data_IF_602005882811
#
_entry.id   IF_602005882811
#
_cell.length_a   1.000
_cell.length_b   1.000
_cell.length_c   1.000
_cell.angle_alpha   90.00
_cell.angle_beta   90.00
_cell.angle_gamma   90.00
#
_symmetry.space_group_name_H-M   'P 1'
#
loop_
_entity.id
_entity.type
_entity.pdbx_description
1 polymer ?
#
# COMPACT_ATOMS: atom_id res chain seq x y z
N UNK A 1 -30.65 -29.59 15.67
CA UNK A 1 -31.68 -29.46 16.06
C UNK A 1 -31.76 -29.44 17.56
N UNK A 2 -32.14 -28.13 18.47
CA UNK A 2 -32.51 -27.56 19.70
C UNK A 2 -33.10 -26.15 19.46
N UNK A 3 -33.82 -25.78 18.58
CA UNK A 3 -34.26 -24.39 18.75
C UNK A 3 -35.48 -24.61 18.73
N UNK A 4 -36.08 -23.73 19.57
CA UNK A 4 -37.80 -23.31 20.46
C UNK A 4 -38.19 -24.46 21.38
N UNK A 5 -38.45 -24.08 22.39
CA UNK A 5 -39.61 -23.91 23.38
C UNK A 5 -39.19 -23.34 24.71
N UNK A 6 -39.32 -21.88 25.09
CA UNK A 6 -40.38 -21.33 25.93
C UNK A 6 -40.33 -19.64 25.63
N UNK A 7 -41.90 -19.25 25.61
CA UNK A 7 -42.08 -18.23 24.89
C UNK A 7 -42.30 -17.06 25.99
N UNK A 8 -42.18 -15.69 26.34
CA UNK A 8 -42.48 -14.70 26.60
C UNK A 8 -42.34 -14.51 27.83
N UNK A 9 -41.35 -13.91 28.52
CA UNK A 9 -41.34 -12.73 28.94
C UNK A 9 -40.64 -11.50 28.53
N UNK A 10 -41.04 -10.34 27.95
CA UNK A 10 -40.74 -8.99 27.20
C UNK A 10 -39.58 -8.91 27.86
N UNK A 11 -38.61 -9.02 29.23
CA UNK A 11 -37.78 -8.87 29.95
C UNK A 11 -36.54 -9.56 29.89
N UNK A 12 -37.03 -11.13 29.05
CA UNK A 12 -35.62 -12.01 29.35
C UNK A 12 -35.09 -11.94 27.58
N UNK A 13 -35.83 -11.25 26.71
CA UNK A 13 -35.14 -11.60 25.65
C UNK A 13 -34.21 -10.31 25.28
N UNK A 14 -34.53 -9.07 26.15
CA UNK A 14 -33.80 -7.79 26.17
C UNK A 14 -32.84 -7.98 27.03
N UNK A 15 -32.95 -8.77 28.45
CA UNK A 15 -31.77 -8.89 29.27
C UNK A 15 -30.81 -9.98 28.45
N UNK A 16 -30.67 -11.27 27.80
CA UNK A 16 -30.13 -11.99 26.71
C UNK A 16 -29.41 -10.95 25.89
N UNK A 17 -29.96 -10.15 24.87
CA UNK A 17 -29.50 -9.18 24.19
C UNK A 17 -28.60 -8.37 24.88
N UNK A 18 -28.93 -7.54 25.90
CA UNK A 18 -27.59 -7.02 26.62
C UNK A 18 -26.80 -7.61 27.17
N UNK A 19 -26.54 -8.80 27.54
CA UNK A 19 -25.49 -9.79 27.78
C UNK A 19 -24.73 -10.14 26.66
N UNK A 20 -25.47 -10.65 25.46
CA UNK A 20 -24.44 -11.18 24.66
C UNK A 20 -23.67 -9.24 23.93
N UNK A 21 -24.43 -8.34 23.48
CA UNK A 21 -23.56 -6.96 23.42
C UNK A 21 -22.44 -6.43 24.76
N UNK A 22 -22.49 -6.77 25.95
CA UNK A 22 -22.22 -6.71 26.73
C UNK A 22 -20.71 -7.44 26.67
N UNK A 23 -20.98 -8.63 26.36
CA UNK A 23 -19.90 -9.89 26.23
C UNK A 23 -19.04 -9.36 24.63
N UNK A 24 -19.27 -9.07 23.52
CA UNK A 24 -18.88 -8.72 22.50
C UNK A 24 -18.16 -7.57 22.68
N UNK A 25 -18.85 -6.99 23.15
CA UNK A 25 -18.23 -5.37 23.76
C UNK A 25 -17.06 -5.76 24.69
N UNK A 26 -16.82 -6.26 25.77
CA UNK A 26 -15.75 -6.92 26.58
C UNK A 26 -15.07 -7.60 25.94
N UNK A 27 -15.24 -8.29 24.51
CA UNK A 27 -14.48 -9.33 23.79
C UNK A 27 -13.62 -8.39 22.34
N UNK A 28 -14.21 -7.17 22.35
CA UNK A 28 -13.57 -6.77 21.22
C UNK A 28 -12.66 -5.64 22.30
N UNK A 29 -12.84 -5.04 23.55
CA UNK A 29 -12.32 -4.38 23.85
C UNK A 29 -10.70 -5.12 24.75
N UNK A 30 -10.96 -6.07 24.69
CA UNK A 30 -9.96 -7.08 25.11
C UNK A 30 -9.02 -7.60 24.30
N UNK A 31 -9.02 -7.58 22.87
CA UNK A 31 -8.64 -7.81 21.88
C UNK A 31 -8.19 -6.47 21.71
N UNK A 32 -8.13 -5.34 21.84
CA UNK A 32 -8.18 -3.80 21.53
C UNK A 32 -6.83 -3.54 22.48
N UNK A 33 -6.87 -4.01 24.15
CA UNK A 33 -5.85 -3.46 24.83
C UNK A 33 -4.81 -4.69 24.92
N UNK A 34 -4.99 -6.16 24.13
CA UNK A 34 -4.29 -7.27 23.62
C UNK A 34 -3.26 -6.40 22.25
N UNK A 35 -3.70 -6.16 21.78
CA UNK A 35 -3.51 -5.66 20.40
C UNK A 35 -2.51 -4.09 20.84
N UNK A 36 -2.97 -3.19 21.71
CA UNK A 36 -2.61 -1.97 21.96
C UNK A 36 -1.30 -2.52 23.13
N UNK A 37 -0.99 -3.59 23.80
CA UNK A 37 0.06 -4.47 24.34
C UNK A 37 0.75 -4.43 23.59
N UNK A 38 0.55 -5.29 22.31
CA UNK A 38 1.45 -6.15 21.46
C UNK A 38 2.23 -5.16 20.57
N UNK A 39 1.38 -3.94 20.10
CA UNK A 39 2.15 -2.66 19.53
C UNK A 39 2.70 -1.80 20.43
N UNK A 40 2.85 -1.75 21.81
CA UNK A 40 3.68 -1.75 22.72
C UNK A 40 4.99 -2.27 23.11
N UNK A 41 4.55 -3.28 22.82
CA UNK A 41 6.26 -4.14 23.19
C UNK A 41 6.57 -4.26 21.60
N UNK A 42 5.75 -4.09 20.45
CA UNK A 42 6.87 -4.31 19.38
C UNK A 42 6.86 -2.62 18.87
N UNK A 43 6.85 -1.65 19.68
CA UNK A 43 7.08 -0.16 19.55
C UNK A 43 9.07 -0.06 20.41
N UNK A 44 8.55 -1.03 21.33
CA UNK A 44 10.12 -1.04 22.12
C UNK A 44 10.97 -1.83 21.79
N UNK A 45 10.70 -3.04 20.72
CA UNK A 45 11.78 -3.64 20.22
C UNK A 45 12.09 -2.52 19.05
N UNK A 46 11.49 -2.42 18.04
CA UNK A 46 11.66 -1.53 17.69
C UNK A 46 12.54 -0.08 17.74
N UNK A 47 12.40 0.57 18.58
CA UNK A 47 13.34 1.02 19.55
C UNK A 47 14.59 0.77 19.98
N UNK A 48 14.58 -0.63 20.71
CA UNK A 48 16.11 -1.41 21.11
C UNK A 48 16.43 -1.32 19.64
N UNK A 49 15.99 -2.01 18.55
CA UNK A 49 17.16 -2.44 17.48
C UNK A 49 17.68 -1.28 16.74
N UNK A 50 16.98 0.18 16.97
CA UNK A 50 17.20 1.16 16.12
C UNK A 50 18.33 1.90 17.17
N UNK A 51 18.50 1.58 18.52
CA UNK A 51 19.25 2.31 19.29
C UNK A 51 20.76 1.65 19.15
N UNK A 52 20.43 0.10 18.99
CA UNK A 52 21.96 -0.87 18.91
C UNK A 52 22.32 -0.60 17.15
N UNK A 53 21.44 -0.33 15.93
CA UNK A 53 22.10 0.17 15.05
C UNK A 53 22.66 1.28 14.64
N UNK A 54 22.05 2.26 15.78
CA UNK A 54 22.70 3.41 15.28
C UNK A 54 24.50 3.83 15.72
N UNK A 55 24.29 3.05 17.03
CA UNK A 55 25.41 2.63 17.97
C UNK A 55 26.73 2.00 16.26
N UNK A 56 26.14 0.81 16.15
CA UNK A 56 27.12 0.27 15.25
C UNK A 56 27.47 1.13 13.85
N UNK A 57 26.31 1.92 13.18
CA UNK A 57 26.38 2.75 12.16
C UNK A 57 27.12 4.19 12.79
N UNK A 58 27.79 4.24 13.73
CA UNK A 58 28.72 5.44 14.12
C UNK A 58 29.92 4.86 14.07
N UNK A 59 30.08 3.89 14.51
CA UNK A 59 31.11 2.93 15.03
C UNK A 59 32.26 3.03 13.48
N UNK A 60 30.83 1.91 12.61
CA UNK A 60 31.70 2.08 10.99
C UNK A 60 31.95 3.07 10.22
N UNK A 61 31.03 4.26 10.46
CA UNK A 61 31.32 5.37 9.98
C UNK A 61 32.95 6.20 10.47
N UNK A 62 32.79 6.09 12.21
CA UNK A 62 33.89 6.99 12.63
C UNK A 62 35.16 6.28 12.43
N UNK A 63 35.25 4.77 12.47
CA UNK A 63 36.04 4.31 13.05
C UNK A 63 36.61 3.21 11.66
N UNK A 64 35.87 2.96 10.85
CA UNK A 64 35.58 2.21 9.15
C UNK A 64 35.66 0.93 9.95
N UNK A 65 35.45 0.54 10.79
CA UNK A 65 35.67 -1.15 11.37
C UNK A 65 34.37 -1.21 12.25
N UNK A 66 33.71 -2.66 12.28
CA UNK A 66 32.79 -3.09 13.15
C UNK A 66 32.91 -4.23 14.12
N UNK A 67 33.19 -4.12 15.11
CA UNK A 67 33.74 -4.78 15.89
C UNK A 67 31.88 -6.08 16.21
N UNK A 68 32.42 -6.58 16.53
CA UNK A 68 31.19 -8.08 16.69
C UNK A 68 31.80 -8.82 17.45
N UNK A 69 30.99 -9.17 18.90
CA UNK A 69 31.29 -9.42 20.53
C UNK A 69 30.20 -10.68 20.25
N UNK A 70 30.51 -12.02 19.84
CA UNK A 70 29.77 -13.48 19.85
C UNK A 70 30.33 -14.49 20.53
N UNK A 71 29.67 -15.03 21.78
CA UNK A 71 29.83 -16.28 22.30
C UNK A 71 31.47 -15.96 22.83
N UNK A 72 31.59 -14.78 23.42
CA UNK A 72 33.15 -14.82 23.87
C UNK A 72 33.94 -14.24 23.20
N UNK A 73 34.14 -14.32 21.85
CA UNK A 73 35.14 -14.01 20.59
C UNK A 73 34.48 -12.43 20.05
N UNK A 74 35.46 -11.68 20.78
CA UNK A 74 35.65 -10.32 19.63
C UNK A 74 36.27 -10.31 18.47
N UNK A 75 35.67 -10.13 17.41
CA UNK A 75 36.23 -9.68 15.91
C UNK A 75 36.01 -8.56 15.75
N UNK A 76 36.93 -7.86 14.48
CA UNK A 76 36.91 -5.99 14.00
C UNK A 76 36.73 -6.53 12.63
N UNK A 77 35.54 -6.46 12.04
CA UNK A 77 35.43 -5.95 10.71
C UNK A 77 35.63 -4.96 10.52
N UNK A 78 36.26 -4.73 9.07
CA UNK A 78 36.36 -3.74 8.40
C UNK A 78 35.15 -3.55 7.60
N UNK A 79 34.88 -1.70 7.19
CA UNK A 79 33.64 -1.61 7.11
C UNK A 79 33.70 -0.42 5.52
N UNK A 80 34.49 -0.72 4.81
CA UNK A 80 34.95 0.14 3.42
C UNK A 80 33.80 -0.05 2.98
N UNK A 81 32.62 0.18 2.66
CA UNK A 81 31.46 0.45 1.86
C UNK A 81 30.89 1.85 1.75
N UNK A 82 30.04 2.14 0.83
CA UNK A 82 29.23 3.22 0.59
C UNK A 82 28.01 2.91 1.02
N UNK A 83 27.56 4.42 1.70
CA UNK A 83 26.26 4.42 3.19
C UNK A 83 25.36 5.09 1.83
N UNK A 84 24.49 4.34 1.93
CA UNK A 84 23.40 5.06 1.88
C UNK A 84 21.93 5.14 2.77
N UNK A 85 21.85 6.62 2.96
CA UNK A 85 20.45 5.93 4.30
C UNK A 85 19.56 7.35 3.41
N UNK A 86 18.57 6.34 3.81
CA UNK A 86 16.92 7.25 3.76
C UNK A 86 16.79 7.47 5.28
N UNK A 87 16.34 9.09 5.43
CA UNK A 87 15.90 9.47 6.82
C UNK A 87 14.47 10.21 6.17
N UNK A 88 13.43 9.83 7.60
CA UNK A 88 11.95 10.44 7.47
C UNK A 88 12.13 11.26 8.36
N UNK A 89 11.67 12.54 8.03
CA UNK A 89 11.40 13.71 8.91
C UNK A 89 10.22 13.08 10.58
N UNK A 90 10.44 13.52 11.68
CA UNK A 90 9.86 13.03 12.87
C UNK A 90 8.12 13.12 13.00
N UNK A 91 8.05 14.47 12.26
CA UNK A 91 6.80 14.15 11.81
C UNK A 91 5.96 13.63 10.73
N UNK A 92 6.83 13.06 10.06
CA UNK A 92 6.59 12.48 8.65
C UNK A 92 6.32 13.06 7.52
N UNK A 93 6.25 14.68 7.44
CA UNK A 93 6.39 15.38 6.84
C UNK A 93 7.79 16.51 6.94
N UNK A 94 8.06 16.86 5.95
CA UNK A 94 9.58 17.69 5.84
C UNK A 94 8.50 19.16 6.03
N UNK A 95 9.22 19.79 7.10
CA UNK A 95 8.73 20.93 7.85
C UNK A 95 9.80 22.32 6.79
N UNK A 96 9.19 22.77 5.73
CA UNK A 96 10.07 24.07 5.42
C UNK A 96 10.06 25.33 5.98
N UNK A 97 9.29 25.72 7.31
CA UNK A 97 9.90 26.26 8.70
C UNK A 97 10.64 26.25 9.27
N UNK A 98 11.28 25.21 9.24
CA UNK A 98 12.21 23.99 10.62
C UNK A 98 13.89 24.03 9.34
N UNK A 99 15.02 23.84 10.29
CA UNK A 99 16.14 23.77 10.01
C UNK A 99 16.03 22.08 8.93
N UNK A 100 16.92 21.90 8.21
CA UNK A 100 17.11 20.98 7.76
C UNK A 100 17.64 19.99 8.89
N UNK A 101 18.75 19.96 9.66
CA UNK A 101 19.02 19.34 10.98
C UNK A 101 17.43 19.03 11.57
N UNK A 102 16.91 19.90 12.01
CA UNK A 102 15.80 19.29 13.00
C UNK A 102 14.39 18.89 12.40
N UNK A 103 14.89 18.60 10.82
CA UNK A 103 14.06 17.68 9.86
C UNK A 103 14.24 16.58 9.61
N UNK A 104 15.57 15.73 10.18
CA UNK A 104 16.68 14.38 10.24
C UNK A 104 16.48 14.42 11.55
N UNK A 105 16.13 12.94 11.99
CA UNK A 105 16.63 12.53 13.62
C UNK A 105 17.76 11.84 13.53
N UNK A 106 18.18 12.76 13.42
CA UNK A 106 19.92 12.42 12.99
C UNK A 106 21.41 12.98 14.16
N UNK A 107 22.07 12.50 14.61
CA UNK A 107 22.89 13.49 15.39
C UNK A 107 23.96 13.88 14.34
N UNK A 108 24.32 15.46 14.43
CA UNK A 108 24.96 15.98 13.75
C UNK A 108 26.43 15.34 13.57
N UNK A 109 27.06 14.51 14.37
CA UNK A 109 27.91 13.86 14.38
C UNK A 109 28.16 12.79 13.13
N UNK A 110 27.10 12.06 12.81
CA UNK A 110 26.80 11.29 11.42
C UNK A 110 26.53 12.58 10.40
N UNK A 111 25.47 12.97 10.27
CA UNK A 111 25.31 14.05 9.11
C UNK A 111 26.58 14.57 8.67
N UNK A 112 27.33 15.05 9.82
CA UNK A 112 28.81 15.77 8.60
C UNK A 112 29.83 14.75 8.20
N UNK A 113 29.30 13.49 8.07
CA UNK A 113 30.02 12.04 7.54
C UNK A 113 29.29 11.45 6.34
N UNK A 114 28.33 12.51 6.02
CA UNK A 114 27.79 12.69 4.61
C UNK A 114 28.49 13.54 4.10
N UNK A 115 28.83 12.69 2.76
CA UNK A 115 29.45 13.88 1.37
C UNK A 115 28.28 14.60 1.02
N UNK A 116 27.38 13.72 0.87
CA UNK A 116 26.39 14.63 -0.13
C UNK A 116 24.84 13.93 1.26
N UNK A 117 23.83 14.94 1.11
CA UNK A 117 22.80 14.59 1.28
C UNK A 117 21.54 15.39 0.16
N UNK A 118 20.59 14.56 -0.13
CA UNK A 118 19.53 15.25 -0.83
C UNK A 118 18.27 15.15 0.16
N UNK A 119 17.13 16.48 -0.22
CA UNK A 119 16.13 16.22 0.21
C UNK A 119 15.28 16.25 -0.59
N UNK A 120 14.58 14.83 -0.69
CA UNK A 120 13.16 14.68 -1.30
C UNK A 120 12.21 14.86 -0.39
N UNK A 121 10.78 16.10 -0.99
CA UNK A 121 10.39 16.19 -0.56
C UNK A 121 8.70 15.62 -1.57
N UNK A 122 7.72 15.44 -0.77
CA UNK A 122 6.61 14.59 -1.39
C UNK A 122 5.71 15.59 -1.37
N UNK A 123 5.09 16.19 -2.86
CA UNK A 123 4.95 17.35 -3.23
C UNK A 123 2.79 16.81 -3.26
N UNK A 124 2.14 16.92 -1.83
CA UNK A 124 0.77 16.16 -1.95
C UNK A 124 -0.14 16.56 -2.59
N UNK A 125 -0.37 16.06 -3.41
CA UNK A 125 -1.56 15.96 -4.63
C UNK A 125 -2.73 15.80 -4.11
N UNK A 126 -3.16 16.66 -3.09
CA UNK A 126 -4.22 16.31 -2.28
C UNK A 126 -5.50 15.17 -3.08
N UNK A 127 -5.81 15.58 -4.37
CA UNK A 127 -6.35 14.41 -5.36
C UNK A 127 -6.44 13.06 -5.80
N UNK A 128 -4.72 13.24 -5.82
CA UNK A 128 -4.22 11.92 -6.23
C UNK A 128 -4.38 10.83 -5.34
N UNK A 129 -3.66 11.66 -3.77
CA UNK A 129 -3.44 11.10 -2.53
C UNK A 129 -5.04 10.47 -1.99
N UNK A 130 -6.10 10.91 -2.01
CA UNK A 130 -7.23 10.32 -1.54
C UNK A 130 -7.79 9.46 -2.65
N UNK A 131 -7.31 9.71 -3.70
CA UNK A 131 -7.53 8.57 -4.78
C UNK A 131 -7.22 7.35 -4.74
N UNK A 132 -5.23 7.31 -3.92
CA UNK A 132 -4.68 6.52 -4.10
C UNK A 132 -5.12 5.77 -2.67
N UNK A 133 -5.90 6.34 -1.91
CA UNK A 133 -6.14 5.88 -0.57
C UNK A 133 -7.30 4.63 -0.79
N UNK A 134 -8.29 5.42 -1.64
CA UNK A 134 -9.12 4.61 -1.91
C UNK A 134 -8.88 2.98 -2.83
N UNK A 135 -7.98 3.30 -3.91
CA UNK A 135 -7.59 2.16 -4.47
C UNK A 135 -6.45 1.56 -3.79
N UNK A 136 -5.94 1.83 -2.97
CA UNK A 136 -5.13 0.91 -2.30
C UNK A 136 -5.38 0.08 -1.14
N UNK A 137 -7.09 0.73 -0.34
CA UNK A 137 -7.68 0.26 0.06
C UNK A 137 -8.97 -1.12 -0.12
N UNK A 138 -9.20 -0.75 -1.57
CA UNK A 138 -10.06 -1.57 -2.47
C UNK A 138 -9.52 -2.51 -3.77
N UNK A 139 -8.02 -1.89 -4.17
CA UNK A 139 -7.44 -2.80 -5.38
C UNK A 139 -7.91 -3.90 -5.70
N UNK A 140 -7.68 -5.27 -4.27
CA UNK A 140 -7.53 -6.26 -4.28
C UNK A 140 -9.06 -7.03 -4.00
N UNK A 141 -10.12 -5.87 -3.54
CA UNK A 141 -11.11 -6.39 -3.23
C UNK A 141 -12.06 -7.00 -4.55
N UNK A 142 -12.54 -7.97 -4.56
CA UNK A 142 -13.41 -8.32 -5.52
C UNK A 142 -14.79 -8.47 -5.22
N UNK A 143 -15.25 -8.04 -5.92
CA UNK A 143 -16.94 -8.25 -5.82
C UNK A 143 -17.20 -9.38 -5.69
N UNK A 144 -18.60 -9.78 -4.99
CA UNK A 144 -19.07 -10.95 -4.88
C UNK A 144 -19.74 -11.95 -6.01
N UNK A 145 -20.51 -11.08 -7.23
CA UNK A 145 -21.34 -11.22 -8.12
C UNK A 145 -20.61 -11.78 -9.28
N UNK A 146 -19.56 -10.97 -10.15
CA UNK A 146 -18.25 -10.95 -10.80
C UNK A 146 -16.83 -11.18 -10.48
N UNK A 147 -16.56 -11.43 -9.23
CA UNK A 147 -15.41 -11.05 -8.83
C UNK A 147 -14.16 -10.41 -9.29
N UNK A 148 -15.25 -9.26 -9.84
CA UNK A 148 -14.13 -7.72 -10.27
C UNK A 148 -13.71 -7.58 -9.45
N UNK A 149 -12.65 -6.85 -9.68
CA UNK A 149 -11.89 -5.56 -8.59
C UNK A 149 -12.35 -4.56 -9.51
N UNK A 150 -12.41 -3.17 -8.23
CA UNK A 150 -12.42 -1.88 -9.02
C UNK A 150 -11.93 -1.62 -10.09
N UNK A 151 -11.10 -1.97 -10.34
CA UNK A 151 -10.30 -1.86 -11.89
C UNK A 151 -10.80 -2.36 -13.21
N UNK A 152 -11.77 -3.32 -12.66
CA UNK A 152 -12.80 -3.68 -13.70
C UNK A 152 -14.25 -2.51 -13.87
N UNK A 153 -14.48 -2.42 -12.69
CA UNK A 153 -15.47 -1.42 -12.88
C UNK A 153 -15.27 -0.16 -13.05
N UNK A 154 -14.24 0.31 -12.94
CA UNK A 154 -13.73 2.08 -12.87
C UNK A 154 -13.82 2.55 -14.34
N UNK A 155 -13.33 0.86 -15.08
CA UNK A 155 -13.57 1.21 -16.66
C UNK A 155 -15.03 1.91 -17.04
N UNK A 156 -16.34 1.14 -16.25
CA UNK A 156 -17.53 1.90 -16.41
C UNK A 156 -17.97 3.08 -16.64
N UNK A 157 -17.53 3.64 -15.66
CA UNK A 157 -18.02 5.27 -15.44
C UNK A 157 -17.18 6.56 -15.61
N UNK A 158 -16.09 6.18 -16.40
CA UNK A 158 -15.13 7.42 -16.68
C UNK A 158 -14.07 7.68 -15.77
N UNK A 159 -13.54 6.46 -15.08
CA UNK A 159 -12.19 6.44 -14.74
C UNK A 159 -10.82 6.57 -14.99
N UNK A 160 -10.80 7.50 -15.83
CA UNK A 160 -9.51 8.05 -16.12
C UNK A 160 -8.31 8.24 -15.42
N UNK A 161 -8.95 9.04 -14.31
CA UNK A 161 -8.44 9.80 -13.04
C UNK A 161 -7.58 8.34 -12.09
N UNK A 162 -8.52 7.62 -12.23
CA UNK A 162 -8.36 6.19 -11.27
C UNK A 162 -6.98 5.67 -12.17
N UNK A 163 -7.04 5.26 -12.99
CA UNK A 163 -6.05 4.62 -13.69
C UNK A 163 -5.27 4.87 -13.79
N UNK A 164 -5.11 6.59 -14.02
CA UNK A 164 -3.42 7.24 -13.80
C UNK A 164 -2.68 6.74 -12.35
N UNK A 165 -3.83 6.62 -11.58
CA UNK A 165 -3.01 6.65 -10.14
C UNK A 165 -2.06 4.85 -10.23
N UNK A 166 -2.96 4.33 -10.75
CA UNK A 166 -3.12 2.89 -10.21
C UNK A 166 -1.39 2.33 -10.83
N UNK A 167 -0.75 2.83 -11.53
CA UNK A 167 0.29 2.31 -12.27
C UNK A 167 1.75 2.44 -10.47
N UNK A 168 1.11 4.07 -10.16
CA UNK A 168 1.50 4.02 -8.71
C UNK A 168 1.53 3.65 -7.38
N UNK A 169 0.26 3.48 -7.48
CA UNK A 169 0.03 2.39 -6.36
C UNK A 169 0.75 1.31 -5.79
N UNK A 170 1.18 0.61 -6.73
CA UNK A 170 1.96 -0.80 -7.09
C UNK A 170 0.98 -1.61 -6.82
N UNK A 171 -0.32 -1.64 -7.20
CA UNK A 171 -1.96 -2.27 -7.78
C UNK A 171 -1.41 -3.40 -8.85
N UNK A 172 -1.45 -4.68 -8.84
CA UNK A 172 -1.20 -5.55 -9.49
C UNK A 172 -2.52 -5.63 -10.58
N UNK A 173 -2.12 -5.54 -11.80
CA UNK A 173 -3.33 -4.52 -12.74
C UNK A 173 -3.84 -5.40 -13.65
N UNK A 174 -3.08 -7.04 -13.79
CA UNK A 174 -3.19 -8.83 -13.91
C UNK A 174 -4.67 -9.45 -13.21
N UNK A 175 -4.79 -9.24 -12.41
CA UNK A 175 -5.91 -9.37 -11.83
C UNK A 175 -6.79 -9.82 -12.08
N UNK A 176 -7.54 -11.40 -12.35
CA UNK A 176 -8.43 -12.20 -12.93
C UNK A 176 -9.90 -12.11 -11.91
N UNK A 177 -11.06 -11.82 -12.67
CA UNK A 177 -12.42 -11.76 -12.14
C UNK A 177 -13.01 -13.28 -12.85
N UNK A 178 -14.06 -14.01 -12.48
CA UNK A 178 -14.89 -15.37 -12.04
C UNK A 178 -14.72 -15.26 -13.74
N UNK A 179 -14.87 -14.88 -14.35
CA UNK A 179 -14.89 -14.64 -15.94
C UNK A 179 -13.12 -15.15 -16.63
N UNK A 180 -12.19 -15.14 -15.65
CA UNK A 180 -10.61 -14.63 -15.90
C UNK A 180 -10.08 -13.84 -17.19
N UNK A 181 -11.33 -12.79 -16.80
CA UNK A 181 -10.59 -11.67 -17.77
C UNK A 181 -10.18 -10.58 -16.63
N UNK A 182 -8.56 -10.39 -17.51
CA UNK A 182 -8.09 -8.99 -16.99
C UNK A 182 -8.69 -7.24 -16.90
N UNK A 183 -8.59 -6.91 -16.64
CA UNK A 183 -9.07 -5.46 -17.09
C UNK A 183 -8.65 -4.65 -18.18
N UNK A 184 -7.66 -5.09 -18.68
CA UNK A 184 -7.09 -4.75 -20.16
C UNK A 184 -8.11 -5.10 -21.45
N UNK A 185 -8.50 -6.36 -21.05
CA UNK A 185 -9.66 -6.87 -22.04
C UNK A 185 -11.35 -6.11 -21.85
N UNK A 186 -11.67 -5.39 -20.77
CA UNK A 186 -12.84 -4.60 -20.30
C UNK A 186 -12.84 -3.48 -21.34
N UNK A 187 -11.37 -2.76 -20.95
CA UNK A 187 -11.06 -1.59 -21.76
C UNK A 187 -11.13 -1.57 -23.22
N UNK A 188 -10.58 -2.90 -23.86
CA UNK A 188 -10.52 -3.25 -25.14
C UNK A 188 -11.50 -3.62 -25.76
N UNK A 189 -12.45 -4.07 -24.96
CA UNK A 189 -14.21 -4.38 -25.83
C UNK A 189 -14.68 -3.01 -25.91
N UNK A 190 -14.27 -2.16 -24.80
CA UNK A 190 -15.03 -0.68 -24.91
C UNK A 190 -14.12 0.04 -25.34
N UNK A 191 -13.26 -0.04 -26.67
CA UNK A 191 -12.55 1.44 -27.12
C UNK A 191 -12.22 2.25 -26.47
N UNK A 192 -11.54 1.79 -25.07
CA UNK A 192 -11.09 3.28 -24.28
C UNK A 192 -9.27 3.57 -24.32
N UNK A 193 -8.95 4.15 -25.79
CA UNK A 193 -7.43 4.11 -25.95
C UNK A 193 -6.81 5.08 -24.54
N UNK A 194 -7.53 5.64 -23.94
CA UNK A 194 -6.50 5.86 -22.99
C UNK A 194 -6.28 5.24 -21.73
N UNK A 195 -7.40 4.92 -21.58
CA UNK A 195 -7.37 3.49 -19.91
C UNK A 195 -6.64 2.01 -20.90
N UNK A 196 -5.97 2.09 -22.10
CA UNK A 196 -5.66 0.62 -22.61
C UNK A 196 -4.23 1.35 -22.69
N UNK A 197 -3.64 2.49 -23.30
CA UNK A 197 -2.34 2.97 -23.32
C UNK A 197 -1.56 2.72 -21.66
N UNK A 198 -2.78 3.45 -20.79
CA UNK A 198 -1.88 3.32 -19.71
C UNK A 198 -2.33 1.98 -18.50
N UNK A 199 -2.50 1.57 -18.96
CA UNK A 199 -2.78 -0.53 -18.52
C UNK A 199 -1.89 -1.23 -19.18
N UNK A 200 -1.28 -0.56 -20.33
CA UNK A 200 -0.16 -1.65 -21.30
C UNK A 200 1.60 -0.91 -20.48
N UNK A 201 1.38 0.64 -20.31
CA UNK A 201 2.31 1.39 -19.68
C UNK A 201 2.64 0.33 -18.21
N UNK A 202 1.76 0.78 -17.69
CA UNK A 202 1.37 -0.12 -16.27
C UNK A 202 2.14 -2.12 -15.83
N UNK A 203 1.82 -2.34 -17.09
CA UNK A 203 2.58 -3.93 -16.96
C UNK A 203 1.55 -5.12 -17.50
N UNK A 204 -0.18 -4.26 -17.96
CA UNK A 204 -0.79 -5.42 -18.37
C UNK A 204 -0.64 -6.30 -19.21
N UNK A 205 -0.81 -7.62 -19.31
CA UNK A 205 0.03 -9.07 -20.01
C UNK A 205 -1.72 -8.51 -21.03
N UNK A 206 -0.98 -8.69 -22.07
CA UNK A 206 -1.13 -9.10 -23.40
C UNK A 206 -1.00 -10.76 -24.08
N UNK A 207 -2.13 -11.14 -23.25
CA UNK A 207 -2.22 -12.59 -22.81
C UNK A 207 -2.83 -13.46 -24.30
N UNK A 208 -2.43 -14.54 -25.06
CA UNK A 208 -3.22 -15.55 -25.85
C UNK A 208 -3.77 -16.63 -25.23
N UNK A 209 -4.74 -16.46 -24.95
CA UNK A 209 -5.60 -17.49 -24.25
C UNK A 209 -6.74 -17.48 -23.21
N UNK A 210 -7.95 -18.01 -23.97
CA UNK A 210 -9.33 -18.46 -23.36
C UNK A 210 -10.24 -17.11 -23.63
N UNK A 211 -11.42 -18.08 -23.27
CA UNK A 211 -12.41 -18.76 -24.77
C UNK A 211 -12.95 -17.11 -25.64
N UNK A 212 -12.33 -16.19 -25.22
CA UNK A 212 -13.15 -14.48 -25.84
C UNK A 212 -11.74 -14.44 -27.32
N UNK A 213 -12.36 -14.32 -28.28
CA UNK A 213 -10.64 -14.11 -29.64
C UNK A 213 -10.72 -12.63 -29.76
N UNK A 214 -10.89 -12.02 -28.34
CA UNK A 214 -11.00 -10.53 -28.61
C UNK A 214 -10.17 -9.48 -28.45
N UNK A 215 -8.91 -10.54 -27.27
CA UNK A 215 -7.24 -9.87 -27.66
C UNK A 215 -6.64 -10.38 -28.27
N UNK A 216 -6.69 -10.02 -29.79
CA UNK A 216 -5.10 -10.44 -30.28
C UNK A 216 -4.45 -9.25 -30.66
N UNK A 217 -3.60 -8.99 -30.63
CA UNK A 217 -2.78 -7.81 -31.15
C UNK A 217 -3.69 -7.15 -31.65
N UNK A 218 -4.06 -7.82 -32.54
CA UNK A 218 -4.46 -6.94 -33.63
C UNK A 218 -6.03 -5.92 -33.52
N UNK A 219 -6.82 -6.83 -32.23
CA UNK A 219 -7.73 -5.96 -31.86
C UNK A 219 -7.06 -4.70 -30.96
N UNK A 220 -6.15 -4.88 -30.12
CA UNK A 220 -5.24 -4.01 -29.62
C UNK A 220 -4.79 -2.52 -30.56
N UNK A 221 -4.29 -3.03 -31.50
CA UNK A 221 -4.09 -2.33 -32.49
C UNK A 221 -4.88 -0.98 -33.16
N UNK A 222 -6.15 -2.32 -33.50
CA UNK A 222 -7.50 -1.81 -34.21
C UNK A 222 -8.19 -0.62 -33.27
N UNK A 223 -7.62 -0.80 -32.04
CA UNK A 223 -8.59 0.26 -30.87
C UNK A 223 -7.32 1.21 -30.93
N UNK A 224 -6.23 1.10 -30.66
CA UNK A 224 -5.58 1.93 -31.29
C UNK A 224 -5.06 2.87 -32.34
N UNK A 225 -5.39 2.80 -33.74
CA UNK A 225 -5.03 3.21 -34.28
C UNK A 225 -6.55 4.01 -34.93
N UNK A 226 -8.21 3.83 -34.76
CA UNK A 226 -9.33 4.56 -34.62
C UNK A 226 -8.69 6.08 -34.49
N UNK A 227 -9.65 6.50 -35.21
CA UNK A 227 -9.23 8.59 -34.86
C UNK A 227 -10.45 8.55 -33.60
N UNK A 228 -9.53 9.59 -32.74
CA UNK A 228 -10.26 9.45 -31.45
C UNK A 228 -11.89 10.35 -31.86
N UNK A 229 -13.17 9.89 -30.96
CA UNK A 229 -14.18 10.45 -31.31
C UNK A 229 -14.21 11.92 -31.23
N UNK A 230 -14.55 12.82 -31.88
CA UNK A 230 -14.63 14.20 -31.71
C UNK A 230 -15.50 14.37 -30.94
N UNK A 231 -15.16 15.61 -29.53
CA UNK A 231 -15.97 16.01 -28.56
C UNK A 231 -17.31 16.43 -28.79
N UNK A 232 -18.38 15.65 -28.48
CA UNK A 232 -19.35 16.18 -28.37
C UNK A 232 -19.94 17.88 -28.92
N UNK A 233 -20.47 18.03 -29.81
CA UNK A 233 -20.59 19.69 -30.00
C UNK A 233 -21.90 20.35 -28.53
N UNK A 234 -21.18 21.17 -27.89
CA UNK A 234 -21.71 22.01 -26.88
C UNK A 234 -23.31 21.66 -27.05
#
# INVERSE_FOLDING_TARGET
MKLLAEADKPGSLIKNYMTQLSCMLSSKATNLVFLQAHLSRFHHHLKEILSHKRIAIHEAMEQQTISITKAGITTILNSRTSVLAATNPPSGRYDDLKIAQDNIDLQTTILSRFELIFIVKDINMFSQDKILLVVGAEATAQDTQHGGTTLHTDAMTNGLELVKIIPYAGVDVNIRNVQKTIPLHVEVARGSKSCVRMLISAGGLVEKGLPFPLLSISSIVSCLASPSPNPLPL
#
